data_IF_493781257874
#
_entry.id   IF_493781257874
#
_cell.length_a   1.000
_cell.length_b   1.000
_cell.length_c   1.000
_cell.angle_alpha   90.00
_cell.angle_beta   90.00
_cell.angle_gamma   90.00
#
_symmetry.space_group_name_H-M   'P 1'
#
loop_
_entity.id
_entity.type
_entity.pdbx_description
1 polymer ?
#
# COMPACT_ATOMS: atom_id res chain seq x y z
N UNK A 1 16.67 -13.87 -15.33
CA UNK A 1 15.30 -13.06 -15.13
C UNK A 1 15.30 -12.71 -14.17
N UNK A 2 15.92 -12.92 -12.34
CA UNK A 2 15.83 -12.43 -11.53
C UNK A 2 16.30 -10.96 -11.31
N UNK A 3 17.48 -10.65 -11.49
CA UNK A 3 18.03 -9.28 -11.58
C UNK A 3 17.21 -8.24 -12.56
N UNK A 4 15.91 -8.48 -13.10
CA UNK A 4 15.35 -7.83 -13.98
C UNK A 4 14.14 -7.33 -13.40
N UNK A 5 13.58 -8.13 -12.32
CA UNK A 5 12.45 -7.89 -11.23
C UNK A 5 12.01 -6.73 -11.13
N UNK A 6 13.37 -6.38 -10.02
CA UNK A 6 13.52 -4.90 -9.19
C UNK A 6 13.32 -3.13 -10.33
N UNK A 7 13.46 -3.74 -11.08
CA UNK A 7 14.34 -2.52 -12.36
C UNK A 7 11.85 -2.65 -12.73
N UNK A 8 11.73 -3.27 -13.20
CA UNK A 8 10.34 -3.71 -13.56
C UNK A 8 9.51 -2.93 -12.62
N UNK A 9 9.42 -3.65 -11.50
CA UNK A 9 8.61 -2.82 -10.36
C UNK A 9 8.60 -0.85 -10.43
N UNK A 10 10.38 -0.99 -10.23
CA UNK A 10 10.74 0.90 -10.11
C UNK A 10 9.93 1.34 -11.24
N UNK A 11 10.04 0.72 -12.67
CA UNK A 11 9.59 1.53 -13.85
C UNK A 11 8.15 1.56 -13.55
N UNK A 12 7.35 0.84 -13.26
CA UNK A 12 5.93 0.59 -12.92
C UNK A 12 5.46 1.69 -11.66
N UNK A 13 6.19 1.98 -10.89
CA UNK A 13 6.15 3.11 -9.77
C UNK A 13 6.54 4.40 -10.23
N UNK A 14 7.67 4.97 -10.80
CA UNK A 14 7.52 6.03 -11.17
C UNK A 14 6.94 6.39 -12.62
N UNK A 15 6.54 5.32 -13.04
CA UNK A 15 5.27 5.84 -14.26
C UNK A 15 4.22 6.34 -13.60
N UNK A 16 3.89 5.41 -12.75
CA UNK A 16 2.47 5.63 -11.97
C UNK A 16 2.44 7.16 -11.34
N UNK A 17 3.43 7.07 -10.58
CA UNK A 17 3.31 8.52 -9.82
C UNK A 17 3.65 10.10 -11.09
N UNK A 18 4.49 10.06 -12.01
CA UNK A 18 4.46 10.66 -12.80
C UNK A 18 3.01 11.27 -13.99
N UNK A 19 2.23 9.76 -14.27
CA UNK A 19 1.25 9.92 -14.39
C UNK A 19 0.31 10.56 -13.64
N UNK A 20 0.35 10.34 -12.42
CA UNK A 20 -0.70 11.00 -11.36
C UNK A 20 -0.10 12.27 -11.13
N UNK A 21 0.45 12.67 -11.09
CA UNK A 21 1.09 14.22 -10.85
C UNK A 21 0.64 15.02 -12.08
N UNK A 22 0.81 14.52 -13.67
CA UNK A 22 -0.12 15.00 -14.92
C UNK A 22 -1.43 15.21 -14.59
N UNK A 23 -1.98 14.68 -13.78
CA UNK A 23 -3.52 14.03 -13.62
C UNK A 23 -4.29 14.65 -12.43
N UNK A 24 -3.83 14.45 -11.58
CA UNK A 24 -4.07 14.90 -10.28
C UNK A 24 -4.37 15.61 -9.76
N UNK A 25 -5.23 17.04 -9.27
CA UNK A 25 -5.40 17.81 -8.60
C UNK A 25 -5.01 18.55 -7.30
N UNK A 26 -3.95 18.75 -7.13
CA UNK A 26 -3.61 18.75 -5.39
C UNK A 26 -5.00 19.53 -4.50
N UNK A 27 -5.35 20.37 -5.50
CA UNK A 27 -6.75 21.05 -4.22
C UNK A 27 -7.58 19.63 -3.91
N UNK A 28 -8.02 18.95 -4.65
CA UNK A 28 -8.64 17.87 -4.44
C UNK A 28 -8.14 16.98 -3.17
N UNK A 29 -8.53 16.67 -2.12
CA UNK A 29 -7.95 16.57 -0.55
C UNK A 29 -7.60 14.51 -0.79
N UNK A 30 -8.73 14.27 -2.10
CA UNK A 30 -8.79 12.97 -2.26
C UNK A 30 -7.16 12.20 -3.19
N UNK A 31 -7.51 13.38 -4.11
CA UNK A 31 -6.01 13.58 -4.94
C UNK A 31 -4.73 13.70 -4.61
N UNK A 32 -4.73 14.90 -2.89
CA UNK A 32 -3.54 15.19 -2.39
C UNK A 32 -2.87 13.77 -1.72
N UNK A 33 -3.96 12.84 -1.39
CA UNK A 33 -3.64 11.62 -0.64
C UNK A 33 -2.84 10.60 -1.38
N UNK A 34 -3.66 10.38 -2.56
CA UNK A 34 -3.05 9.46 -3.49
C UNK A 34 -1.91 9.97 -3.72
N UNK A 35 -1.79 11.19 -4.32
CA UNK A 35 -0.08 12.06 -4.86
C UNK A 35 0.76 11.38 -3.53
N UNK A 36 0.44 11.60 -2.49
CA UNK A 36 1.47 11.07 -1.12
C UNK A 36 1.87 9.88 -0.97
N UNK A 37 0.57 8.90 -1.44
CA UNK A 37 1.05 7.49 -1.24
C UNK A 37 1.86 6.98 -2.36
N UNK A 38 1.78 7.69 -3.90
CA UNK A 38 2.71 7.44 -4.53
C UNK A 38 4.10 8.04 -4.61
N UNK A 39 3.94 9.24 -4.04
CA UNK A 39 4.80 9.87 -3.91
C UNK A 39 6.28 9.18 -2.54
N UNK A 40 5.49 8.63 -1.71
CA UNK A 40 6.09 8.07 -0.61
C UNK A 40 6.81 6.30 -1.35
N UNK A 41 5.60 6.01 -2.14
CA UNK A 41 6.27 4.70 -2.72
C UNK A 41 7.81 5.04 -3.99
N UNK A 42 7.55 5.96 -4.33
CA UNK A 42 8.85 6.50 -5.20
C UNK A 42 9.70 7.03 -4.47
N UNK A 43 9.81 7.94 -3.52
CA UNK A 43 10.79 7.89 -2.30
C UNK A 43 11.45 7.10 -1.98
N UNK A 44 11.08 5.94 -1.45
CA UNK A 44 11.24 4.47 -0.35
C UNK A 44 12.09 3.93 -1.92
N UNK A 45 11.67 3.76 -3.05
CA UNK A 45 12.13 3.29 -4.24
C UNK A 45 13.60 3.86 -4.45
N UNK A 46 13.68 5.33 -4.95
CA UNK A 46 14.71 6.06 -5.09
C UNK A 46 15.82 5.64 -3.84
N UNK A 47 15.45 5.89 -2.56
CA UNK A 47 16.42 6.12 -1.31
C UNK A 47 16.93 4.81 -1.44
N UNK A 48 15.93 3.63 -1.26
CA UNK A 48 16.11 2.14 -1.30
C UNK A 48 17.58 1.78 -2.27
N UNK A 49 17.27 2.27 -3.46
CA UNK A 49 18.24 2.28 -4.74
C UNK A 49 19.77 2.56 -4.29
N UNK A 50 19.50 4.43 -3.48
CA UNK A 50 20.85 4.90 -3.15
C UNK A 50 21.90 4.09 -1.53
N UNK A 51 20.71 3.49 -1.02
CA UNK A 51 21.59 3.02 0.59
C UNK A 51 21.97 1.38 -0.23
N UNK A 52 21.32 0.97 -1.10
CA UNK A 52 22.04 -0.49 -1.80
C UNK A 52 23.56 -0.42 -2.17
N UNK A 53 23.36 0.55 -2.99
CA UNK A 53 24.36 1.13 -3.71
C UNK A 53 25.54 1.53 -2.70
N UNK A 54 25.16 2.05 -1.47
CA UNK A 54 26.22 2.11 -0.30
C UNK A 54 26.64 1.44 0.42
N UNK A 55 25.94 -0.25 0.46
CA UNK A 55 25.77 -0.76 1.31
C UNK A 55 25.22 -0.81 2.99
N UNK A 56 24.48 0.51 2.55
CA UNK A 56 23.86 0.45 4.09
C UNK A 56 22.44 -0.23 3.98
N UNK A 57 22.16 -0.54 5.11
CA UNK A 57 20.77 -1.03 5.59
C UNK A 57 19.41 -0.48 5.75
N UNK A 58 18.65 -1.03 4.42
CA UNK A 58 17.67 -0.39 4.28
C UNK A 58 16.28 -0.33 4.85
N UNK A 59 16.38 -1.43 6.07
CA UNK A 59 14.98 -1.73 7.22
C UNK A 59 14.26 -0.51 7.55
N UNK A 60 15.54 0.39 7.88
CA UNK A 60 14.85 1.94 8.68
C UNK A 60 13.81 2.38 7.71
N UNK A 61 14.34 3.12 6.44
CA UNK A 61 13.78 3.39 5.52
C UNK A 61 12.46 2.87 4.72
N UNK A 62 12.56 1.84 4.95
CA UNK A 62 11.61 0.71 4.46
C UNK A 62 10.19 0.97 5.87
N UNK A 63 10.76 0.27 6.60
CA UNK A 63 9.55 0.39 8.13
C UNK A 63 8.88 1.87 8.15
N UNK A 64 9.79 3.08 7.58
CA UNK A 64 9.13 4.42 7.68
C UNK A 64 7.99 4.41 6.88
N UNK A 65 8.89 4.44 5.72
CA UNK A 65 7.68 4.22 4.28
C UNK A 65 6.51 3.87 4.23
N UNK A 66 6.85 2.26 4.89
CA UNK A 66 5.97 1.37 4.95
C UNK A 66 4.62 2.26 6.09
N UNK A 67 4.92 2.46 7.40
CA UNK A 67 4.09 3.37 8.55
C UNK A 67 3.41 4.34 7.76
N UNK A 68 4.25 4.98 7.39
CA UNK A 68 3.36 6.46 5.97
C UNK A 68 2.37 5.72 5.00
N UNK A 69 3.21 4.47 4.45
CA UNK A 69 2.01 4.34 2.87
C UNK A 69 0.54 3.74 3.79
N UNK A 70 0.77 3.09 5.10
CA UNK A 70 -0.66 2.48 5.76
C UNK A 70 -1.11 3.49 6.51
N UNK A 71 -0.93 4.81 6.62
CA UNK A 71 -1.34 5.64 7.81
C UNK A 71 -2.21 6.42 6.23
N UNK A 72 -1.63 6.59 5.59
CA UNK A 72 -2.48 7.14 4.02
C UNK A 72 -3.53 6.68 3.76
N UNK A 73 -3.34 5.16 3.61
CA UNK A 73 -4.35 4.33 3.08
C UNK A 73 -5.72 4.37 3.86
N UNK A 74 -5.28 4.19 5.50
CA UNK A 74 -6.38 4.58 6.09
C UNK A 74 -7.01 5.83 6.45
N UNK A 75 -6.05 6.93 6.32
CA UNK A 75 -6.83 8.16 5.94
C UNK A 75 -8.02 8.16 4.86
N UNK A 76 -7.42 7.85 3.49
CA UNK A 76 -8.00 7.70 2.18
C UNK A 76 -9.53 6.88 2.79
N UNK A 77 -9.54 5.75 3.78
CA UNK A 77 -10.43 4.64 4.13
C UNK A 77 -11.62 5.92 5.09
N UNK A 78 -11.23 6.44 5.86
CA UNK A 78 -11.69 7.22 6.90
C UNK A 78 -12.33 8.37 6.05
N UNK A 79 -11.87 8.94 4.40
CA UNK A 79 -12.53 9.98 4.12
C UNK A 79 -13.81 9.51 3.29
N UNK A 80 -13.64 8.27 2.43
CA UNK A 80 -14.39 7.75 1.38
C UNK A 80 -15.86 6.93 2.09
N UNK A 81 -15.30 6.18 3.10
CA UNK A 81 -15.54 5.46 4.52
C UNK A 81 -16.67 6.27 4.59
N UNK A 82 -17.86 5.42 5.24
CA UNK A 82 -19.05 5.93 6.44
C UNK A 82 -18.59 5.91 7.62
N UNK A 83 -17.90 4.98 7.87
CA UNK A 83 -17.54 4.90 9.67
C UNK A 83 -15.75 6.00 9.60
N UNK A 84 -16.32 7.38 9.24
CA UNK A 84 -15.31 8.29 9.36
C UNK A 84 -14.60 8.40 10.94
N UNK A 85 -15.31 8.63 11.86
CA UNK A 85 -14.81 8.43 12.92
C UNK A 85 -13.95 7.35 13.57
N UNK A 86 -14.77 6.15 13.49
CA UNK A 86 -13.71 5.37 14.01
C UNK A 86 -13.11 4.96 13.25
N UNK A 87 -12.76 4.84 11.58
CA UNK A 87 -11.40 4.53 10.96
C UNK A 87 -10.01 5.85 11.85
N UNK A 88 -10.62 7.23 11.63
CA UNK A 88 -9.89 7.89 12.00
C UNK A 88 -8.83 7.54 13.86
N UNK A 89 -9.92 7.20 14.36
CA UNK A 89 -9.32 6.87 15.68
C UNK A 89 -8.74 5.40 15.67
N UNK A 90 -9.07 4.78 14.90
CA UNK A 90 -8.17 3.54 14.71
C UNK A 90 -6.80 3.72 13.84
N UNK A 91 -6.63 4.57 13.15
CA UNK A 91 -5.45 4.94 12.44
C UNK A 91 -5.06 6.25 12.99
N UNK A 92 -5.40 6.53 14.40
CA UNK A 92 -4.40 7.36 15.66
C UNK A 92 -4.18 6.27 16.21
N UNK A 93 -4.89 4.97 16.83
CA UNK A 93 -4.24 3.62 17.33
C UNK A 93 -3.18 3.25 16.87
N UNK A 94 -3.69 2.94 15.55
CA UNK A 94 -2.46 2.13 14.57
C UNK A 94 -0.83 2.79 14.51
N UNK A 95 -0.92 4.61 14.08
CA UNK A 95 0.20 5.20 14.49
C UNK A 95 1.21 5.10 15.69
N UNK A 96 0.06 5.41 16.89
CA UNK A 96 0.74 5.05 17.90
C UNK A 96 1.12 3.71 18.07
N UNK A 97 0.50 2.67 17.73
CA UNK A 97 1.35 1.15 18.01
C UNK A 97 2.27 0.94 17.35
N UNK A 98 2.57 1.95 15.91
CA UNK A 98 3.58 1.26 14.77
C UNK A 98 4.54 2.10 15.35
N UNK A 99 4.67 3.60 16.06
CA UNK A 99 5.65 3.85 16.71
C UNK A 99 6.26 3.21 17.97
N UNK A 100 5.28 2.85 18.87
CA UNK A 100 5.93 1.95 19.91
C UNK A 100 6.63 0.71 19.55
N UNK A 101 6.19 -0.12 18.64
CA UNK A 101 6.70 -1.19 18.17
C UNK A 101 8.25 -0.81 17.60
N UNK A 102 8.06 0.04 16.46
CA UNK A 102 8.85 0.89 16.09
C UNK A 102 10.62 0.80 17.37
N UNK A 103 9.87 1.71 18.23
CA UNK A 103 10.89 2.50 19.28
C UNK A 103 11.28 1.17 20.36
N UNK A 104 10.25 0.44 20.56
CA UNK A 104 10.28 -0.56 21.78
C UNK A 104 10.64 -2.15 21.50
N UNK A 105 10.27 -2.71 20.83
CA UNK A 105 10.16 -4.08 20.17
C UNK A 105 10.86 -4.78 18.73
N UNK A 106 10.51 -4.16 17.76
CA UNK A 106 10.82 -5.27 16.56
C UNK A 106 11.94 -3.94 16.46
N UNK A 107 11.99 -2.93 16.56
CA UNK A 107 13.74 -1.72 16.35
C UNK A 107 13.73 -1.40 15.30
N UNK A 108 14.64 -1.03 14.99
CA UNK A 108 15.25 -0.37 13.89
C UNK A 108 15.97 -1.01 12.24
N UNK A 109 16.80 -2.09 13.35
CA UNK A 109 17.45 -2.88 11.99
C UNK A 109 16.61 -4.43 11.81
N UNK A 110 15.70 -4.77 11.87
CA UNK A 110 14.67 -5.74 11.94
C UNK A 110 13.33 -5.26 10.78
N UNK A 111 13.15 -5.85 9.89
CA UNK A 111 11.61 -5.44 9.27
C UNK A 111 10.67 -5.86 9.83
N UNK A 112 9.44 -4.79 10.08
CA UNK A 112 8.46 -4.26 11.15
C UNK A 112 7.23 -5.43 11.06
N UNK A 113 7.17 -6.83 11.02
CA UNK A 113 6.35 -7.35 10.89
C UNK A 113 5.13 -7.47 11.74
N UNK A 114 5.11 -7.25 12.85
CA UNK A 114 3.88 -7.04 13.68
C UNK A 114 3.40 -5.78 13.51
N UNK A 115 3.60 -4.88 13.06
CA UNK A 115 3.06 -3.47 12.31
C UNK A 115 2.49 -3.75 11.55
N UNK A 116 2.97 -4.36 10.20
CA UNK A 116 2.56 -4.98 8.95
C UNK A 116 1.27 -5.79 9.15
N UNK A 117 1.12 -6.60 10.01
CA UNK A 117 -0.25 -7.75 10.28
C UNK A 117 -1.03 -7.02 11.16
N UNK A 118 -0.75 -6.21 12.11
CA UNK A 118 -1.73 -4.98 12.79
C UNK A 118 -2.32 -4.31 11.70
N UNK A 119 -1.51 -3.81 10.80
CA UNK A 119 -2.02 -2.72 9.98
C UNK A 119 -2.99 -3.28 8.61
N UNK A 120 -2.78 -4.33 8.09
CA UNK A 120 -3.48 -5.50 7.28
C UNK A 120 -4.55 -5.82 7.74
N UNK A 121 -4.68 -6.39 9.01
CA UNK A 121 -5.88 -6.75 9.89
C UNK A 121 -6.52 -5.61 10.22
N UNK A 122 -6.18 -4.32 10.50
CA UNK A 122 -6.91 -2.89 10.57
C UNK A 122 -7.73 -2.47 9.67
N UNK A 123 -6.81 -2.44 8.36
CA UNK A 123 -7.28 -2.22 6.70
C UNK A 123 -8.37 -2.79 6.26
N UNK A 124 -8.03 -4.13 6.55
CA UNK A 124 -9.08 -5.48 5.46
C UNK A 124 -10.58 -5.48 6.28
N UNK A 125 -10.42 -5.31 7.89
CA UNK A 125 -11.30 -5.47 8.39
C UNK A 125 -12.18 -4.17 8.55
N UNK A 126 -11.96 -2.75 8.38
CA UNK A 126 -12.52 -2.05 8.19
C UNK A 126 -12.97 -1.67 7.05
N UNK A 127 -12.37 -2.63 5.92
CA UNK A 127 -12.46 -2.09 4.23
C UNK A 127 -13.76 -2.96 4.23
N UNK A 128 -13.83 -4.40 4.96
CA UNK A 128 -15.02 -5.54 4.70
C UNK A 128 -16.60 -5.15 5.30
N UNK A 129 -15.95 -4.09 6.75
CA UNK A 129 -17.31 -3.42 7.05
C UNK A 129 -17.84 -2.64 6.53
N UNK A 130 -17.21 -1.74 5.42
CA UNK A 130 -17.51 -0.83 4.82
C UNK A 130 -18.27 -0.95 3.53
N UNK A 131 -17.94 -2.26 2.97
CA UNK A 131 -18.52 -3.01 2.03
C UNK A 131 -19.72 -3.65 2.60
N UNK A 132 -20.01 -4.19 3.66
CA UNK A 132 -21.36 -4.81 4.20
C UNK A 132 -22.06 -3.39 4.46
N UNK A 133 -21.80 -2.60 5.20
CA UNK A 133 -22.47 -1.79 5.46
C UNK A 133 -23.45 -0.50 4.01
N UNK A 134 -22.33 -0.74 2.85
CA UNK A 134 -22.79 -0.23 1.29
C UNK A 134 -23.66 -1.68 1.17
N UNK A 135 -23.31 -2.45 1.20
CA UNK A 135 -24.23 -3.46 0.62
C UNK A 135 -25.91 -3.73 1.71
N UNK A 136 -26.12 -3.63 2.57
CA UNK A 136 -27.03 -3.43 3.26
C UNK A 136 -27.69 -1.51 2.92
N UNK A 137 -26.89 -1.02 2.52
CA UNK A 137 -27.44 0.41 2.16
C UNK A 137 -27.87 0.38 0.53
N UNK A 138 -28.01 -0.89 0.29
CA UNK A 138 -28.22 -0.65 -1.88
C UNK A 138 -27.37 0.28 -2.63
N UNK A 139 -25.93 0.47 -2.13
CA UNK A 139 -25.62 1.77 -2.47
C UNK A 139 -24.11 0.97 -3.64
N UNK A 140 -25.35 0.41 -4.59
CA UNK A 140 -24.63 -0.21 -6.22
C UNK A 140 -23.85 0.55 -6.64
N UNK A 141 -23.99 1.74 -6.53
CA UNK A 141 -23.43 2.48 -7.53
C UNK A 141 -21.42 2.89 -6.82
N UNK A 142 -21.55 2.92 -5.40
CA UNK A 142 -20.00 2.82 -4.91
C UNK A 142 -19.14 1.98 -5.44
N UNK A 143 -19.94 0.27 -5.82
CA UNK A 143 -19.10 -0.79 -5.84
C UNK A 143 -18.65 0.20 -7.38
N UNK A 144 -19.20 0.24 -8.33
CA UNK A 144 -19.23 0.87 -10.16
C UNK A 144 -18.26 2.15 -9.55
N UNK A 145 -18.10 2.41 -8.73
CA UNK A 145 -17.12 3.88 -8.70
C UNK A 145 -15.56 3.99 -8.86
N UNK A 146 -15.13 4.86 -9.00
CA UNK A 146 -13.45 5.16 -9.10
C UNK A 146 -13.21 4.69 -7.36
N UNK A 147 -13.98 5.42 -6.19
CA UNK A 147 -13.42 5.31 -5.01
C UNK A 147 -13.86 3.91 -4.79
N UNK A 148 -14.34 2.40 -5.40
CA UNK A 148 -14.29 1.72 -4.75
C UNK A 148 -12.49 0.92 -5.39
N UNK A 149 -12.26 1.12 -6.86
CA UNK A 149 -10.92 0.72 -7.52
C UNK A 149 -9.99 1.30 -6.40
N UNK A 150 -9.94 2.67 -5.93
CA UNK A 150 -9.00 3.38 -5.04
C UNK A 150 -8.63 2.51 -3.85
N UNK A 151 -9.98 2.33 -3.30
CA UNK A 151 -9.75 1.35 -1.66
C UNK A 151 -9.66 0.23 -1.80
N UNK A 152 -10.03 -0.32 -2.88
CA UNK A 152 -9.38 -2.05 -3.18
C UNK A 152 -7.87 -2.12 -3.66
N UNK A 153 -7.84 -0.98 -4.18
CA UNK A 153 -6.10 -1.41 -4.91
C UNK A 153 -4.76 -1.65 -3.18
N UNK A 154 -5.29 -0.99 -2.07
CA UNK A 154 -4.01 -1.65 -1.36
C UNK A 154 -4.27 -3.13 -0.74
N UNK A 155 -5.40 -3.16 -0.81
CA UNK A 155 -6.31 -5.25 -0.40
C UNK A 155 -5.50 -5.95 -1.14
N UNK A 156 -5.34 -5.80 -2.59
CA UNK A 156 -4.36 -6.44 -3.17
C UNK A 156 -2.85 -7.28 -2.64
N UNK A 157 -2.12 -5.63 -2.46
CA UNK A 157 -0.78 -5.73 -1.64
C UNK A 157 -0.99 -6.48 -0.28
N UNK A 158 -1.74 -5.74 0.75
CA UNK A 158 -2.15 -6.77 1.54
C UNK A 158 -2.07 -8.11 1.72
N UNK A 159 -3.06 -8.51 1.22
CA UNK A 159 -3.09 -9.80 1.19
C UNK A 159 -1.97 -10.62 0.23
N UNK A 160 -1.42 -9.96 -0.43
CA UNK A 160 0.06 -10.44 -0.66
C UNK A 160 0.66 -10.76 0.40
N UNK A 161 1.46 -9.43 0.90
CA UNK A 161 2.46 -9.53 2.23
C UNK A 161 1.57 -10.62 3.32
N UNK A 162 0.13 -10.72 3.71
CA UNK A 162 -0.10 -12.09 4.49
C UNK A 162 -0.02 -13.24 4.44
N UNK A 163 0.76 -13.61 3.10
CA UNK A 163 1.04 -15.00 2.61
C UNK A 163 2.57 -14.49 3.17
N UNK A 164 3.40 -14.24 2.91
CA UNK A 164 4.58 -13.97 3.15
C UNK A 164 5.04 -14.01 4.40
N UNK A 165 4.54 -12.88 5.67
CA UNK A 165 4.28 -12.68 6.83
C UNK A 165 3.76 -13.31 7.64
N UNK A 166 2.65 -13.86 7.32
CA UNK A 166 1.11 -14.42 8.31
C UNK A 166 2.32 -15.79 8.66
N UNK A 167 3.55 -16.41 8.38
CA UNK A 167 3.99 -17.67 9.53
C UNK A 167 5.38 -17.05 9.94
N UNK A 168 5.23 -15.54 10.27
CA UNK A 168 6.24 -15.05 11.01
C UNK A 168 7.79 -15.49 11.14
N UNK A 169 8.16 -15.97 9.72
CA UNK A 169 9.56 -17.04 9.25
C UNK A 169 10.07 -16.33 8.09
N UNK A 170 11.06 -15.81 8.02
CA UNK A 170 12.05 -15.44 6.96
C UNK A 170 12.38 -16.54 6.28
N UNK A 171 12.51 -17.91 6.72
CA UNK A 171 13.15 -18.73 5.92
C UNK A 171 11.88 -19.00 4.98
N UNK A 172 10.75 -18.67 5.48
CA UNK A 172 9.32 -18.52 4.66
C UNK A 172 9.58 -18.04 3.26
N UNK A 173 10.04 -16.73 3.15
CA UNK A 173 10.24 -15.43 1.73
C UNK A 173 11.29 -16.05 1.43
N UNK A 174 12.50 -17.23 1.71
CA UNK A 174 13.18 -17.69 0.60
C UNK A 174 12.99 -18.62 0.04
N UNK A 175 12.20 -19.49 0.05
CA UNK A 175 11.43 -20.62 -0.56
C UNK A 175 11.38 -20.64 -2.10
N UNK A 176 11.47 -21.53 -2.83
CA UNK A 176 12.01 -21.37 -3.70
C UNK A 176 10.44 -22.19 -4.65
N UNK A 177 9.40 -21.57 -4.47
CA UNK A 177 8.42 -22.78 -5.13
C UNK A 177 7.92 -23.54 -6.47
N UNK A 178 8.89 -22.15 -7.45
CA UNK A 178 8.68 -22.80 -8.91
C UNK A 178 10.06 -22.05 -9.66
N UNK A 179 10.53 -23.09 -10.62
CA UNK A 179 11.66 -22.16 -11.08
C UNK A 179 12.65 -21.49 -10.98
N UNK A 180 12.94 -21.27 -9.85
CA UNK A 180 14.21 -20.19 -9.17
C UNK A 180 13.52 -18.91 -8.76
N UNK A 181 12.60 -18.93 -8.60
CA UNK A 181 11.56 -17.53 -8.49
C UNK A 181 11.48 -17.63 -7.20
N UNK A 182 11.75 -17.17 -5.86
CA UNK A 182 11.44 -17.19 -4.58
C UNK A 182 10.18 -16.68 -4.79
N UNK A 183 9.29 -17.23 -2.99
CA UNK A 183 8.20 -16.66 -2.94
C UNK A 183 7.87 -15.11 -2.59
N UNK A 184 8.98 -14.48 -1.65
CA UNK A 184 8.95 -13.32 -2.13
C UNK A 184 8.91 -12.82 -3.64
N UNK A 185 9.65 -12.79 -4.40
CA UNK A 185 9.68 -11.93 -5.52
C UNK A 185 8.66 -12.62 -6.78
N UNK A 186 7.77 -13.64 -6.40
CA UNK A 186 6.79 -13.96 -7.36
C UNK A 186 5.25 -13.31 -6.53
N UNK A 187 4.92 -13.28 -4.95
CA UNK A 187 4.19 -12.28 -4.37
C UNK A 187 4.57 -11.18 -4.55
N UNK A 188 5.52 -10.62 -4.40
CA UNK A 188 5.53 -8.96 -4.58
C UNK A 188 5.59 -8.55 -6.37
N UNK A 189 6.11 -9.25 -7.10
CA UNK A 189 5.59 -8.87 -8.67
C UNK A 189 4.09 -9.00 -8.59
N UNK A 190 3.23 -10.06 -8.40
CA UNK A 190 2.25 -10.16 -8.91
C UNK A 190 1.49 -9.06 -8.13
N UNK A 191 1.47 -8.86 -7.10
CA UNK A 191 0.60 -8.29 -6.07
C UNK A 191 0.75 -6.42 -6.31
N UNK A 192 2.41 -6.17 -6.61
CA UNK A 192 2.47 -4.78 -7.38
C UNK A 192 2.00 -4.42 -8.81
N UNK A 193 1.93 -5.33 -9.50
CA UNK A 193 1.17 -5.26 -10.73
C UNK A 193 -0.29 -4.75 -10.24
N UNK A 194 -1.11 -5.71 -10.05
CA UNK A 194 -2.40 -5.37 -9.77
C UNK A 194 -2.68 -4.59 -8.42
N UNK A 195 -2.48 -3.78 -7.59
CA UNK A 195 -1.90 -2.52 -7.08
C UNK A 195 -1.64 -1.21 -8.34
N UNK A 196 -0.38 -1.45 -8.93
CA UNK A 196 -0.37 -0.20 -9.74
C UNK A 196 -1.25 -0.20 -10.89
N UNK A 197 -2.12 -1.35 -11.64
CA UNK A 197 -2.77 -1.19 -12.33
C UNK A 197 -4.40 -0.40 -11.77
N UNK A 198 -4.42 -1.09 -10.82
CA UNK A 198 -5.71 -0.88 -10.02
C UNK A 198 -5.84 1.13 -10.07
N UNK A 199 -4.40 1.58 -9.24
CA UNK A 199 -4.31 3.23 -9.03
C UNK A 199 -4.21 3.34 -10.52
N UNK A 200 -3.96 3.09 -11.68
CA UNK A 200 -3.91 3.89 -13.30
C UNK A 200 -5.32 3.84 -13.80
N UNK A 201 -6.03 2.75 -13.55
CA UNK A 201 -7.46 2.84 -13.86
C UNK A 201 -7.92 4.08 -13.08
N UNK A 202 -8.40 4.10 -11.50
CA UNK A 202 -9.07 5.14 -10.97
C UNK A 202 -8.21 6.48 -11.51
N UNK A 203 -6.78 6.88 -11.28
CA UNK A 203 -6.21 7.60 -12.45
C UNK A 203 -6.54 8.13 -13.74
N UNK A 204 -7.08 7.19 -14.45
CA UNK A 204 -7.70 7.06 -15.67
C UNK A 204 -9.18 7.55 -15.63
N UNK A 205 -9.78 7.00 -14.91
CA UNK A 205 -11.11 7.33 -14.60
C UNK A 205 -11.67 9.12 -14.47
N UNK A 206 -10.42 9.30 -13.40
CA UNK A 206 -10.58 10.58 -12.72
C UNK A 206 -10.20 11.76 -13.75
N UNK A 207 -9.51 11.51 -14.81
CA UNK A 207 -9.55 12.39 -16.09
C UNK A 207 -10.74 12.39 -17.10
N UNK A 208 -11.08 11.25 -17.12
CA UNK A 208 -12.60 11.51 -18.04
C UNK A 208 -13.47 12.18 -16.96
N UNK A 209 -13.96 12.08 -16.15
CA UNK A 209 -14.59 12.98 -15.27
C UNK A 209 -14.56 14.05 -15.11
N UNK A 210 -13.45 14.89 -15.19
CA UNK A 210 -12.53 16.22 -15.20
C UNK A 210 -12.85 16.53 -16.53
N UNK A 211 -13.35 15.58 -17.98
CA UNK A 211 -13.70 16.16 -18.85
C UNK A 211 -14.88 16.51 -19.67
N UNK A 212 -15.85 16.07 -19.10
CA UNK A 212 -16.84 15.66 -18.87
C UNK A 212 -17.60 17.12 -18.15
#
# INVERSE_FOLDING_TARGET
>A
MQHLIPYIIKTIVLATFLHSVAVLRWRNGIHRLVLLILAIECWNEVINTVLILRGIHTAVVTNISFILYLTLWLMLLSKLGSFRKITRLLTAFFVLFAVVNLVFAEGFFGFNFTTIIFATFVYVSIFIVENYQRLWNEDLVFFSSGNYILLFSPVSLLLGLSFIFGFYSHDVTLQIPFGGITLWNFVIITTNIIYYSLLNIYIRLETKSLKS
#
